data_IF_994581417760
#
_entry.id   IF_994581417760
#
_cell.length_a   1.000
_cell.length_b   1.000
_cell.length_c   1.000
_cell.angle_alpha   90.00
_cell.angle_beta   90.00
_cell.angle_gamma   90.00
#
_symmetry.space_group_name_H-M   'P 1'
#
loop_
_entity.id
_entity.type
_entity.pdbx_description
1 polymer ?
2 non-polymer ?
3 non-polymer ?
4 non-polymer ?
5 water ?
#
# COMPACT_ATOMS: atom_id res chain seq x y z
N UNK A 3 4.17 -17.65 -9.60
CA UNK A 3 3.89 -17.67 -11.07
C UNK A 3 2.55 -16.98 -11.33
N UNK A 4 1.46 -17.74 -11.45
CA UNK A 4 0.09 -17.28 -11.86
C UNK A 4 -0.21 -15.87 -11.32
N UNK A 5 -0.13 -15.70 -9.99
CA UNK A 5 -0.51 -14.48 -9.27
C UNK A 5 0.31 -13.28 -9.72
N UNK A 6 1.59 -13.48 -10.04
CA UNK A 6 2.47 -12.38 -10.50
C UNK A 6 2.16 -12.08 -11.97
N UNK A 7 1.85 -13.12 -12.77
CA UNK A 7 1.43 -12.93 -14.19
C UNK A 7 0.20 -12.00 -14.22
N UNK A 8 -0.71 -12.15 -13.26
CA UNK A 8 -1.95 -11.34 -13.15
C UNK A 8 -1.61 -9.86 -12.99
N UNK A 9 -0.59 -9.55 -12.20
CA UNK A 9 -0.14 -8.15 -11.97
C UNK A 9 0.38 -7.59 -13.31
N UNK A 10 1.19 -8.35 -14.05
CA UNK A 10 1.77 -7.89 -15.33
C UNK A 10 0.67 -7.71 -16.38
N UNK A 11 -0.39 -8.51 -16.32
CA UNK A 11 -1.50 -8.49 -17.32
C UNK A 11 -2.38 -7.25 -17.08
N UNK A 12 -2.62 -6.89 -15.81
CA UNK A 12 -3.53 -5.78 -15.43
C UNK A 12 -2.90 -4.94 -14.33
N UNK A 13 -1.76 -4.26 -14.59
CA UNK A 13 -1.06 -3.54 -13.53
C UNK A 13 -1.93 -2.43 -12.90
N UNK A 14 -2.85 -1.83 -13.66
CA UNK A 14 -3.69 -0.76 -13.14
C UNK A 14 -4.55 -1.20 -11.96
N UNK A 15 -4.86 -2.49 -11.90
CA UNK A 15 -5.68 -3.05 -10.78
C UNK A 15 -4.83 -3.12 -9.50
N UNK A 16 -3.51 -3.05 -9.60
CA UNK A 16 -2.57 -3.20 -8.46
C UNK A 16 -1.89 -1.87 -8.09
N UNK A 17 -1.61 -1.01 -9.07
CA UNK A 17 -0.88 0.26 -8.84
C UNK A 17 -1.56 1.47 -9.50
N UNK A 18 -2.82 1.30 -9.95
CA UNK A 18 -3.65 2.41 -10.43
C UNK A 18 -3.41 2.73 -11.88
N UNK A 19 -2.17 2.75 -12.33
CA UNK A 19 -1.77 3.17 -13.69
C UNK A 19 -0.29 2.90 -13.87
N UNK A 20 0.24 3.10 -15.05
CA UNK A 20 1.64 2.75 -15.36
C UNK A 20 2.48 4.01 -15.62
N UNK A 21 2.03 5.17 -15.19
CA UNK A 21 2.80 6.42 -15.23
C UNK A 21 3.61 6.62 -13.98
N UNK A 22 3.95 7.88 -13.72
CA UNK A 22 4.81 8.30 -12.60
C UNK A 22 4.17 7.86 -11.28
N UNK A 23 2.87 8.07 -11.11
CA UNK A 23 2.23 7.68 -9.85
C UNK A 23 2.29 6.17 -9.67
N UNK A 24 2.07 5.38 -10.73
CA UNK A 24 2.20 3.91 -10.67
C UNK A 24 3.61 3.53 -10.25
N UNK A 25 4.62 4.14 -10.84
CA UNK A 25 6.03 3.85 -10.50
C UNK A 25 6.21 4.06 -8.99
N UNK A 26 5.71 5.16 -8.47
CA UNK A 26 5.92 5.53 -7.05
C UNK A 26 5.20 4.55 -6.13
N UNK A 27 4.20 3.81 -6.59
CA UNK A 27 3.58 2.76 -5.72
C UNK A 27 4.67 1.78 -5.26
N UNK A 28 5.63 1.48 -6.13
CA UNK A 28 6.66 0.48 -5.80
C UNK A 28 7.50 0.97 -4.64
N UNK A 29 8.00 2.20 -4.71
CA UNK A 29 8.85 2.72 -3.60
C UNK A 29 7.99 2.95 -2.36
N UNK A 30 6.74 3.37 -2.51
CA UNK A 30 5.88 3.55 -1.32
C UNK A 30 5.78 2.22 -0.57
N UNK A 31 5.59 1.11 -1.28
CA UNK A 31 5.39 -0.20 -0.67
C UNK A 31 6.65 -0.62 0.09
N UNK A 32 7.80 -0.51 -0.56
CA UNK A 32 9.04 -1.04 0.05
C UNK A 32 9.42 -0.15 1.22
N UNK A 33 9.28 1.15 1.11
CA UNK A 33 9.48 2.09 2.23
C UNK A 33 8.50 1.74 3.37
N UNK A 34 7.23 1.57 3.06
CA UNK A 34 6.24 1.25 4.12
C UNK A 34 6.70 0.02 4.89
N UNK A 35 7.12 -1.02 4.19
CA UNK A 35 7.43 -2.33 4.81
C UNK A 35 8.59 -2.15 5.80
N UNK A 36 9.56 -1.33 5.45
CA UNK A 36 10.73 -1.04 6.32
C UNK A 36 10.25 -0.22 7.52
N UNK A 37 9.47 0.81 7.28
CA UNK A 37 9.02 1.72 8.36
C UNK A 37 8.14 0.94 9.35
N UNK A 38 7.38 -0.03 8.88
CA UNK A 38 6.53 -0.88 9.73
C UNK A 38 7.36 -1.47 10.88
N UNK A 39 8.65 -1.73 10.62
CA UNK A 39 9.52 -2.37 11.64
C UNK A 39 9.90 -1.39 12.76
N UNK A 40 9.64 -0.10 12.64
CA UNK A 40 9.85 0.82 13.80
C UNK A 40 8.86 0.46 14.94
N UNK A 41 7.56 0.37 14.64
CA UNK A 41 6.53 0.02 15.67
C UNK A 41 6.60 -1.49 15.99
N UNK A 42 6.92 -2.35 15.05
CA UNK A 42 6.70 -3.81 15.18
C UNK A 42 8.00 -4.56 15.53
N UNK A 43 9.17 -3.99 15.19
CA UNK A 43 10.44 -4.74 15.16
C UNK A 43 11.66 -3.98 15.68
N UNK A 44 11.45 -2.91 16.45
CA UNK A 44 12.50 -2.12 17.16
C UNK A 44 13.50 -1.49 16.18
N UNK A 45 13.10 -1.26 14.93
CA UNK A 45 13.98 -0.55 13.98
C UNK A 45 14.25 0.87 14.48
N UNK A 46 15.45 1.38 14.23
CA UNK A 46 15.90 2.73 14.61
C UNK A 46 16.26 3.54 13.36
N UNK A 47 16.49 2.89 12.23
CA UNK A 47 16.95 3.62 11.03
C UNK A 47 16.43 2.92 9.77
N UNK A 48 15.93 3.73 8.84
CA UNK A 48 15.62 3.30 7.46
C UNK A 48 16.45 4.17 6.53
N UNK A 49 17.07 3.55 5.54
CA UNK A 49 17.86 4.27 4.52
C UNK A 49 17.25 3.97 3.14
N UNK A 50 16.97 5.03 2.40
CA UNK A 50 16.44 4.92 1.04
C UNK A 50 17.47 5.53 0.08
N UNK A 51 17.89 4.75 -0.90
CA UNK A 51 18.82 5.20 -1.95
C UNK A 51 18.12 5.08 -3.30
N UNK A 52 18.09 6.20 -4.02
CA UNK A 52 17.67 6.22 -5.42
C UNK A 52 18.95 5.97 -6.21
N UNK A 53 19.07 4.78 -6.77
CA UNK A 53 20.32 4.33 -7.44
C UNK A 53 20.47 5.05 -8.78
N UNK A 54 21.72 5.26 -9.20
CA UNK A 54 22.03 5.98 -10.47
C UNK A 54 21.41 5.24 -11.66
N UNK A 55 21.23 3.93 -11.59
CA UNK A 55 20.75 3.11 -12.74
C UNK A 55 19.22 3.05 -12.77
N UNK A 56 18.53 3.77 -11.88
CA UNK A 56 17.06 3.76 -11.79
C UNK A 56 16.52 2.84 -10.69
N UNK A 57 17.37 2.00 -10.13
CA UNK A 57 16.92 1.11 -9.06
C UNK A 57 16.71 1.84 -7.75
N UNK A 58 16.20 1.12 -6.78
CA UNK A 58 15.95 1.65 -5.42
C UNK A 58 16.49 0.63 -4.41
N UNK A 59 17.07 1.14 -3.34
CA UNK A 59 17.51 0.30 -2.21
C UNK A 59 16.87 0.87 -0.94
N UNK A 60 16.21 0.01 -0.20
CA UNK A 60 15.67 0.39 1.13
C UNK A 60 16.22 -0.58 2.17
N UNK A 61 16.87 -0.02 3.17
CA UNK A 61 17.55 -0.76 4.25
C UNK A 61 16.88 -0.42 5.58
N UNK A 62 16.78 -1.41 6.47
CA UNK A 62 16.27 -1.17 7.83
C UNK A 62 17.03 -2.07 8.80
N UNK A 63 16.97 -1.73 10.08
CA UNK A 63 17.50 -2.59 11.17
C UNK A 63 16.35 -3.17 11.98
N UNK A 64 15.29 -3.59 11.28
CA UNK A 64 14.17 -4.29 11.92
C UNK A 64 14.50 -5.76 12.15
N UNK A 65 13.51 -6.62 12.18
CA UNK A 65 13.67 -8.03 12.58
C UNK A 65 14.31 -8.85 11.47
N UNK A 66 14.23 -8.38 10.22
CA UNK A 66 14.64 -9.20 9.08
C UNK A 66 13.43 -9.98 8.57
N UNK A 67 13.21 -9.97 7.25
CA UNK A 67 12.15 -10.84 6.70
C UNK A 67 12.45 -12.28 7.11
N UNK A 68 11.47 -13.04 7.64
CA UNK A 68 11.73 -14.45 7.98
C UNK A 68 12.32 -15.26 6.82
N UNK A 69 13.31 -16.06 7.15
CA UNK A 69 14.07 -16.90 6.17
C UNK A 69 13.78 -18.38 6.41
N UNK A 70 13.21 -18.76 7.55
CA UNK A 70 13.00 -20.20 7.84
C UNK A 70 11.94 -20.75 6.85
N UNK A 71 11.94 -22.05 6.69
CA UNK A 71 11.03 -22.75 5.74
C UNK A 71 9.58 -22.46 6.14
N UNK A 72 8.82 -22.00 5.17
CA UNK A 72 7.37 -21.78 5.23
C UNK A 72 6.68 -23.12 5.11
N UNK A 73 5.42 -23.20 5.53
CA UNK A 73 4.61 -24.44 5.40
C UNK A 73 4.55 -24.90 3.93
N UNK A 74 4.70 -23.99 2.96
CA UNK A 74 4.61 -24.29 1.50
C UNK A 74 5.93 -24.84 0.97
N UNK A 75 6.93 -25.08 1.82
CA UNK A 75 8.13 -25.83 1.45
C UNK A 75 9.21 -24.99 0.80
N UNK A 76 9.11 -23.66 0.88
CA UNK A 76 10.16 -22.71 0.43
C UNK A 76 10.47 -21.76 1.58
N UNK A 77 11.62 -21.09 1.55
CA UNK A 77 11.92 -20.06 2.55
C UNK A 77 10.83 -18.99 2.61
N UNK A 78 10.48 -18.55 3.81
CA UNK A 78 9.37 -17.59 3.99
C UNK A 78 9.61 -16.33 3.14
N UNK A 79 10.85 -15.89 2.99
CA UNK A 79 11.12 -14.68 2.17
C UNK A 79 10.58 -14.88 0.74
N UNK A 80 10.68 -16.08 0.18
CA UNK A 80 10.19 -16.35 -1.20
C UNK A 80 8.66 -16.24 -1.23
N UNK A 81 7.99 -16.64 -0.15
CA UNK A 81 6.50 -16.50 -0.02
C UNK A 81 6.17 -15.02 0.00
N UNK A 82 6.85 -14.25 0.83
CA UNK A 82 6.65 -12.79 0.93
C UNK A 82 6.79 -12.17 -0.47
N UNK A 83 7.88 -12.48 -1.15
CA UNK A 83 8.25 -11.76 -2.39
C UNK A 83 7.37 -12.22 -3.57
N UNK A 84 6.59 -13.27 -3.41
CA UNK A 84 5.70 -13.79 -4.48
C UNK A 84 4.20 -13.65 -4.11
N UNK A 85 3.84 -13.28 -2.87
CA UNK A 85 2.43 -13.34 -2.41
C UNK A 85 1.91 -12.04 -1.79
N UNK A 86 2.74 -11.24 -1.10
CA UNK A 86 2.18 -10.11 -0.35
C UNK A 86 2.46 -8.78 -1.07
N UNK A 87 2.37 -7.63 -0.39
CA UNK A 87 2.37 -6.31 -1.07
C UNK A 87 3.60 -6.15 -1.95
N UNK A 88 4.77 -6.54 -1.45
CA UNK A 88 6.01 -6.34 -2.20
C UNK A 88 6.06 -7.27 -3.41
N UNK A 89 5.25 -8.31 -3.48
CA UNK A 89 5.24 -9.17 -4.69
C UNK A 89 4.78 -8.35 -5.92
N UNK A 90 4.00 -7.28 -5.73
CA UNK A 90 3.63 -6.40 -6.87
C UNK A 90 4.91 -5.74 -7.39
N UNK A 91 5.79 -5.31 -6.49
CA UNK A 91 7.09 -4.71 -6.88
C UNK A 91 7.88 -5.77 -7.66
N UNK A 92 7.94 -7.01 -7.15
CA UNK A 92 8.67 -8.11 -7.81
C UNK A 92 8.11 -8.33 -9.21
N UNK A 93 6.78 -8.39 -9.32
CA UNK A 93 6.10 -8.66 -10.61
C UNK A 93 6.47 -7.62 -11.66
N UNK A 94 6.65 -6.36 -11.25
CA UNK A 94 6.80 -5.22 -12.19
C UNK A 94 8.25 -4.74 -12.22
N UNK A 95 9.19 -5.54 -11.69
CA UNK A 95 10.65 -5.28 -11.72
C UNK A 95 11.35 -6.30 -12.61
N UNK A 96 12.42 -5.88 -13.29
CA UNK A 96 13.30 -6.82 -14.04
C UNK A 96 14.02 -7.75 -13.07
N UNK A 97 14.32 -7.25 -11.88
CA UNK A 97 15.00 -8.07 -10.86
C UNK A 97 14.84 -7.40 -9.51
N UNK A 98 15.02 -8.21 -8.48
CA UNK A 98 15.10 -7.75 -7.08
C UNK A 98 16.25 -8.48 -6.39
N UNK A 99 16.76 -7.83 -5.37
CA UNK A 99 17.72 -8.46 -4.47
C UNK A 99 17.22 -8.26 -3.06
N UNK A 100 17.46 -9.23 -2.18
CA UNK A 100 17.05 -9.09 -0.77
C UNK A 100 18.22 -9.60 0.09
N UNK A 101 18.68 -8.76 1.01
CA UNK A 101 19.68 -9.15 2.04
C UNK A 101 18.97 -9.15 3.37
N UNK A 102 19.12 -10.23 4.14
CA UNK A 102 18.45 -10.32 5.46
C UNK A 102 19.53 -10.65 6.48
N UNK A 103 19.48 -9.96 7.61
CA UNK A 103 20.23 -10.34 8.83
C UNK A 103 19.20 -10.89 9.81
N UNK A 104 19.27 -12.18 10.13
CA UNK A 104 18.27 -12.81 11.02
C UNK A 104 18.76 -14.18 11.45
N UNK A 105 18.36 -14.61 12.65
CA UNK A 105 18.63 -16.00 13.13
C UNK A 105 20.15 -16.23 13.19
N UNK A 106 20.94 -15.17 13.39
CA UNK A 106 22.41 -15.27 13.60
C UNK A 106 23.23 -15.21 12.32
N UNK A 107 22.60 -14.97 11.17
CA UNK A 107 23.29 -15.02 9.87
C UNK A 107 22.80 -13.92 8.93
N UNK A 108 23.68 -13.60 8.00
CA UNK A 108 23.36 -12.85 6.77
C UNK A 108 22.84 -13.84 5.73
N UNK A 109 21.86 -13.40 4.94
CA UNK A 109 21.24 -14.22 3.90
C UNK A 109 21.07 -13.37 2.67
N UNK A 110 21.14 -13.98 1.50
CA UNK A 110 20.98 -13.25 0.23
C UNK A 110 20.10 -14.05 -0.72
N UNK A 111 19.14 -13.34 -1.32
CA UNK A 111 18.25 -13.93 -2.33
C UNK A 111 18.10 -12.94 -3.49
N UNK A 112 17.91 -13.51 -4.68
CA UNK A 112 17.63 -12.75 -5.91
C UNK A 112 16.30 -13.21 -6.49
N UNK A 113 15.71 -12.33 -7.28
CA UNK A 113 14.53 -12.60 -8.11
C UNK A 113 14.87 -12.05 -9.49
N UNK A 114 14.75 -12.89 -10.50
CA UNK A 114 15.03 -12.56 -11.92
C UNK A 114 13.69 -12.66 -12.65
N UNK A 115 13.11 -11.52 -13.04
CA UNK A 115 11.74 -11.48 -13.61
C UNK A 115 10.82 -12.24 -12.65
N UNK A 116 10.97 -11.95 -11.35
CA UNK A 116 10.16 -12.43 -10.21
C UNK A 116 10.44 -13.89 -9.83
N UNK A 117 11.31 -14.62 -10.56
CA UNK A 117 11.60 -16.05 -10.28
C UNK A 117 12.66 -16.09 -9.19
N UNK A 118 12.40 -16.72 -8.02
CA UNK A 118 13.39 -16.79 -6.95
C UNK A 118 14.65 -17.55 -7.39
N UNK A 119 15.80 -17.03 -6.98
CA UNK A 119 17.06 -17.76 -6.98
C UNK A 119 17.09 -18.75 -5.83
N UNK A 120 18.30 -19.19 -5.49
CA UNK A 120 18.55 -20.09 -4.33
C UNK A 120 18.98 -19.22 -3.16
N UNK A 121 18.19 -19.19 -2.07
CA UNK A 121 18.56 -18.44 -0.85
C UNK A 121 19.93 -18.93 -0.43
N UNK A 122 20.86 -18.01 -0.19
CA UNK A 122 22.24 -18.34 0.24
C UNK A 122 22.47 -17.83 1.67
N UNK A 123 23.02 -18.71 2.50
CA UNK A 123 23.44 -18.36 3.88
C UNK A 123 24.85 -17.77 3.80
N UNK A 124 25.03 -16.57 4.34
CA UNK A 124 26.34 -15.89 4.38
C UNK A 124 26.98 -16.02 5.75
N UNK A 125 27.59 -14.94 6.20
CA UNK A 125 28.40 -14.90 7.43
C UNK A 125 27.48 -14.81 8.64
N UNK A 126 27.99 -15.21 9.78
CA UNK A 126 27.33 -14.96 11.08
C UNK A 126 27.22 -13.47 11.29
N UNK A 127 26.16 -13.06 12.00
CA UNK A 127 25.98 -11.67 12.44
C UNK A 127 25.02 -11.63 13.63
N UNK A 128 25.24 -10.65 14.49
CA UNK A 128 24.34 -10.36 15.63
C UNK A 128 23.34 -9.31 15.18
N UNK A 129 23.56 -8.69 14.02
CA UNK A 129 22.65 -7.63 13.53
C UNK A 129 21.37 -8.26 13.00
N UNK A 130 20.29 -7.47 12.97
CA UNK A 130 19.03 -7.87 12.31
C UNK A 130 18.62 -6.75 11.34
N UNK A 131 17.93 -7.14 10.28
CA UNK A 131 17.29 -6.18 9.38
C UNK A 131 17.23 -6.69 7.97
N UNK A 132 16.73 -5.82 7.09
CA UNK A 132 16.45 -6.19 5.69
C UNK A 132 16.97 -5.10 4.77
N UNK A 133 17.53 -5.51 3.62
CA UNK A 133 17.79 -4.58 2.49
C UNK A 133 17.01 -5.13 1.30
N UNK A 134 16.19 -4.28 0.70
CA UNK A 134 15.44 -4.67 -0.51
C UNK A 134 15.90 -3.75 -1.64
N UNK A 135 16.30 -4.33 -2.76
CA UNK A 135 16.63 -3.57 -3.98
C UNK A 135 15.69 -4.05 -5.07
N UNK A 136 15.24 -3.11 -5.88
CA UNK A 136 14.41 -3.45 -7.05
C UNK A 136 14.70 -2.49 -8.19
N UNK A 137 14.48 -3.01 -9.40
CA UNK A 137 14.70 -2.27 -10.66
C UNK A 137 13.41 -2.32 -11.47
N UNK A 138 12.57 -1.25 -11.41
CA UNK A 138 11.29 -1.24 -12.15
C UNK A 138 11.49 -1.52 -13.64
N UNK A 139 10.59 -2.31 -14.20
CA UNK A 139 10.69 -2.78 -15.60
C UNK A 139 10.26 -1.64 -16.54
N UNK A 140 11.14 -1.13 -17.42
CA UNK A 140 10.76 -0.06 -18.34
C UNK A 140 9.72 -0.50 -19.38
N UNK A 141 9.50 -1.81 -19.56
CA UNK A 141 8.43 -2.32 -20.47
C UNK A 141 7.07 -2.14 -19.82
N UNK A 142 7.02 -2.00 -18.50
CA UNK A 142 5.74 -1.78 -17.76
C UNK A 142 5.45 -0.28 -17.66
N UNK A 143 6.42 0.50 -17.19
CA UNK A 143 6.25 1.91 -16.75
C UNK A 143 6.59 2.87 -17.88
N UNK A 144 5.76 3.90 -18.02
CA UNK A 144 5.95 4.94 -19.07
C UNK A 144 7.06 5.90 -18.67
N UNK A 145 7.44 5.88 -17.39
CA UNK A 145 8.60 6.62 -16.85
C UNK A 145 9.19 5.78 -15.72
N UNK A 146 10.51 5.77 -15.63
CA UNK A 146 11.24 5.03 -14.58
C UNK A 146 12.03 5.97 -13.67
N UNK A 147 11.79 7.27 -13.76
CA UNK A 147 12.47 8.33 -12.99
C UNK A 147 11.71 8.59 -11.68
N UNK A 148 12.30 8.21 -10.55
CA UNK A 148 11.73 8.56 -9.23
C UNK A 148 11.91 10.07 -8.98
N UNK A 149 10.95 10.63 -8.26
CA UNK A 149 10.93 12.07 -7.94
C UNK A 149 11.42 12.23 -6.50
N UNK A 150 12.60 12.83 -6.33
CA UNK A 150 13.23 13.06 -5.01
C UNK A 150 12.26 13.77 -4.07
N UNK A 151 11.59 14.84 -4.51
CA UNK A 151 10.72 15.63 -3.60
C UNK A 151 9.51 14.80 -3.17
N UNK A 152 8.94 13.99 -4.08
CA UNK A 152 7.80 13.09 -3.78
C UNK A 152 8.25 12.10 -2.69
N UNK A 153 9.42 11.50 -2.87
CA UNK A 153 9.95 10.52 -1.89
C UNK A 153 10.22 11.22 -0.57
N UNK A 154 10.86 12.39 -0.60
CA UNK A 154 11.16 13.17 0.65
C UNK A 154 9.87 13.46 1.43
N UNK A 155 8.78 13.83 0.75
CA UNK A 155 7.48 14.17 1.41
C UNK A 155 7.00 12.94 2.18
N UNK A 156 7.06 11.75 1.57
CA UNK A 156 6.59 10.50 2.22
C UNK A 156 7.48 10.21 3.43
N UNK A 157 8.80 10.34 3.27
CA UNK A 157 9.71 9.95 4.37
C UNK A 157 9.53 10.91 5.56
N UNK A 158 9.27 12.20 5.29
CA UNK A 158 9.02 13.16 6.39
C UNK A 158 7.75 12.75 7.14
N UNK A 159 6.68 12.40 6.43
CA UNK A 159 5.42 11.90 7.04
C UNK A 159 5.74 10.69 7.92
N UNK A 160 6.50 9.73 7.39
CA UNK A 160 6.74 8.45 8.10
C UNK A 160 7.61 8.71 9.35
N UNK A 161 8.56 9.63 9.30
CA UNK A 161 9.40 9.97 10.48
C UNK A 161 8.50 10.61 11.54
N UNK A 162 7.57 11.47 11.12
CA UNK A 162 6.66 12.18 12.07
C UNK A 162 5.76 11.14 12.79
N UNK A 163 5.33 10.12 12.07
CA UNK A 163 4.43 9.07 12.61
C UNK A 163 5.20 8.02 13.43
N UNK A 164 6.53 8.07 13.43
CA UNK A 164 7.38 7.06 14.14
C UNK A 164 8.45 7.81 14.92
N UNK A 165 8.07 8.49 16.01
CA UNK A 165 9.01 9.32 16.80
C UNK A 165 10.21 8.45 17.17
N UNK A 166 11.40 9.00 16.98
CA UNK A 166 12.67 8.31 17.32
C UNK A 166 13.27 7.58 16.12
N UNK A 167 12.53 7.42 15.02
CA UNK A 167 13.04 6.75 13.82
C UNK A 167 13.82 7.74 12.98
N UNK A 168 15.04 7.38 12.60
CA UNK A 168 15.83 8.16 11.63
C UNK A 168 15.58 7.60 10.24
N UNK A 169 15.22 8.46 9.28
CA UNK A 169 15.10 8.04 7.86
C UNK A 169 16.06 8.87 7.02
N UNK A 170 16.96 8.19 6.32
CA UNK A 170 17.99 8.84 5.47
C UNK A 170 17.61 8.61 4.01
N UNK A 171 17.60 9.69 3.22
CA UNK A 171 17.34 9.62 1.77
C UNK A 171 18.60 10.08 1.03
N UNK A 172 19.10 9.25 0.13
CA UNK A 172 20.29 9.56 -0.70
C UNK A 172 19.89 9.40 -2.16
N UNK A 173 20.06 10.46 -2.94
CA UNK A 173 19.87 10.43 -4.41
C UNK A 173 21.24 10.24 -5.04
N UNK A 174 21.53 9.01 -5.48
CA UNK A 174 22.82 8.66 -6.10
C UNK A 174 22.90 9.23 -7.52
N UNK A 175 21.80 9.74 -8.06
CA UNK A 175 21.80 10.34 -9.41
C UNK A 175 22.46 11.73 -9.37
N UNK A 176 22.38 12.45 -8.25
CA UNK A 176 22.92 13.84 -8.17
C UNK A 176 23.53 14.18 -6.80
N UNK A 177 23.62 13.22 -5.89
CA UNK A 177 24.27 13.44 -4.61
C UNK A 177 23.37 14.11 -3.56
N UNK A 178 22.14 14.48 -3.91
CA UNK A 178 21.22 15.17 -2.95
C UNK A 178 20.90 14.19 -1.80
N UNK A 179 20.86 14.69 -0.56
CA UNK A 179 20.55 13.83 0.61
C UNK A 179 19.74 14.63 1.63
N UNK A 180 18.84 13.94 2.33
CA UNK A 180 18.05 14.51 3.45
C UNK A 180 17.98 13.47 4.56
N UNK A 181 17.92 13.92 5.81
CA UNK A 181 17.74 13.04 6.98
C UNK A 181 16.54 13.53 7.76
N UNK A 182 15.61 12.64 8.06
CA UNK A 182 14.35 12.94 8.78
C UNK A 182 14.40 12.29 10.16
N UNK A 183 14.04 13.06 11.18
CA UNK A 183 14.03 12.59 12.58
C UNK A 183 13.17 13.54 13.41
N UNK A 184 12.21 12.96 14.14
CA UNK A 184 11.42 13.64 15.19
C UNK A 184 11.68 12.95 16.52
N UNK A 185 12.20 13.66 17.54
CA UNK A 185 12.43 13.04 18.85
C UNK A 185 11.11 12.71 19.58
N UNK A 186 11.12 11.63 20.35
CA UNK A 186 10.00 11.25 21.24
C UNK A 186 9.91 12.17 22.44
N UNK B 5 -5.85 -17.60 0.23
CA UNK B 5 -6.88 -16.56 -0.02
C UNK B 5 -6.86 -15.47 1.04
N UNK B 6 -8.03 -14.96 1.41
CA UNK B 6 -8.21 -13.95 2.48
C UNK B 6 -7.99 -14.60 3.85
N UNK B 7 -8.15 -15.92 3.97
CA UNK B 7 -7.85 -16.68 5.21
C UNK B 7 -6.40 -16.39 5.64
N UNK B 8 -5.49 -16.32 4.65
CA UNK B 8 -4.03 -16.07 4.86
C UNK B 8 -3.82 -14.72 5.55
N UNK B 9 -4.59 -13.71 5.14
CA UNK B 9 -4.49 -12.33 5.72
C UNK B 9 -4.94 -12.41 7.19
N UNK B 10 -6.05 -13.09 7.48
CA UNK B 10 -6.58 -13.17 8.87
C UNK B 10 -5.59 -13.93 9.76
N UNK B 11 -4.92 -14.94 9.21
CA UNK B 11 -3.98 -15.81 9.98
C UNK B 11 -2.70 -15.03 10.35
N UNK B 12 -2.18 -14.25 9.41
CA UNK B 12 -0.90 -13.51 9.58
C UNK B 12 -1.06 -12.08 9.08
N UNK B 13 -1.89 -11.25 9.76
CA UNK B 13 -2.13 -9.89 9.28
C UNK B 13 -0.87 -9.02 9.19
N UNK B 14 0.12 -9.33 10.03
CA UNK B 14 1.41 -8.59 10.03
C UNK B 14 2.13 -8.67 8.69
N UNK B 15 1.91 -9.73 7.94
CA UNK B 15 2.53 -9.94 6.60
C UNK B 15 1.91 -8.98 5.58
N UNK B 16 0.72 -8.46 5.88
CA UNK B 16 -0.07 -7.64 4.91
C UNK B 16 -0.13 -6.17 5.34
N UNK B 17 -0.15 -5.89 6.64
CA UNK B 17 -0.29 -4.52 7.17
C UNK B 17 0.73 -4.22 8.27
N UNK B 18 1.75 -5.06 8.44
CA UNK B 18 2.89 -4.76 9.33
C UNK B 18 2.62 -5.18 10.76
N UNK B 19 1.41 -4.99 11.25
CA UNK B 19 1.01 -5.21 12.66
C UNK B 19 -0.51 -5.08 12.75
N UNK B 20 -1.06 -5.36 13.93
CA UNK B 20 -2.49 -5.18 14.20
C UNK B 20 -2.69 -4.02 15.21
N UNK B 21 -1.68 -3.17 15.38
CA UNK B 21 -1.82 -1.92 16.15
C UNK B 21 -2.46 -0.82 15.32
N UNK B 22 -2.37 0.40 15.83
CA UNK B 22 -2.96 1.58 15.18
C UNK B 22 -2.27 1.82 13.83
N UNK B 23 -0.98 1.61 13.69
CA UNK B 23 -0.37 1.77 12.35
C UNK B 23 -0.98 0.73 11.38
N UNK B 24 -1.20 -0.51 11.82
CA UNK B 24 -1.88 -1.53 11.01
C UNK B 24 -3.29 -1.09 10.61
N UNK B 25 -4.06 -0.55 11.54
CA UNK B 25 -5.43 -0.04 11.30
C UNK B 25 -5.32 0.99 10.17
N UNK B 26 -4.36 1.92 10.26
CA UNK B 26 -4.27 3.03 9.27
C UNK B 26 -3.89 2.50 7.89
N UNK B 27 -3.33 1.30 7.76
CA UNK B 27 -3.04 0.71 6.43
C UNK B 27 -4.37 0.59 5.66
N UNK B 28 -5.46 0.31 6.36
CA UNK B 28 -6.76 0.09 5.69
C UNK B 28 -7.22 1.38 5.04
N UNK B 29 -7.20 2.47 5.78
CA UNK B 29 -7.68 3.76 5.20
C UNK B 29 -6.66 4.23 4.16
N UNK B 30 -5.37 4.01 4.37
CA UNK B 30 -4.37 4.42 3.37
C UNK B 30 -4.68 3.75 2.03
N UNK B 31 -5.01 2.46 2.04
CA UNK B 31 -5.26 1.69 0.80
C UNK B 31 -6.49 2.23 0.09
N UNK B 32 -7.57 2.43 0.84
CA UNK B 32 -8.87 2.81 0.20
C UNK B 32 -8.73 4.23 -0.32
N UNK B 33 -8.10 5.12 0.42
CA UNK B 33 -7.79 6.50 -0.06
C UNK B 33 -6.91 6.42 -1.31
N UNK B 34 -5.83 5.64 -1.26
CA UNK B 34 -4.93 5.53 -2.42
C UNK B 34 -5.76 5.18 -3.67
N UNK B 35 -6.65 4.19 -3.53
CA UNK B 35 -7.35 3.62 -4.69
C UNK B 35 -8.21 4.72 -5.33
N UNK B 36 -8.82 5.56 -4.50
CA UNK B 36 -9.69 6.66 -4.97
C UNK B 36 -8.82 7.72 -5.63
N UNK B 37 -7.74 8.11 -4.97
CA UNK B 37 -6.85 9.18 -5.47
C UNK B 37 -6.23 8.76 -6.81
N UNK B 38 -5.97 7.48 -6.99
CA UNK B 38 -5.43 6.92 -8.25
C UNK B 38 -6.31 7.37 -9.43
N UNK B 39 -7.62 7.53 -9.21
CA UNK B 39 -8.54 7.89 -10.31
C UNK B 39 -8.37 9.34 -10.74
N UNK B 40 -7.65 10.21 -10.02
CA UNK B 40 -7.38 11.58 -10.52
C UNK B 40 -6.57 11.48 -11.82
N UNK B 41 -5.47 10.75 -11.81
CA UNK B 41 -4.60 10.64 -13.00
C UNK B 41 -5.13 9.57 -13.96
N UNK B 42 -5.81 8.54 -13.48
CA UNK B 42 -6.17 7.37 -14.32
C UNK B 42 -7.59 7.50 -14.89
N UNK B 43 -8.46 8.29 -14.24
CA UNK B 43 -9.90 8.24 -14.51
C UNK B 43 -10.60 9.59 -14.51
N UNK B 44 -9.88 10.72 -14.52
CA UNK B 44 -10.44 12.10 -14.59
C UNK B 44 -11.28 12.42 -13.35
N UNK B 45 -11.01 11.80 -12.20
CA UNK B 45 -11.63 12.21 -10.93
C UNK B 45 -11.23 13.65 -10.59
N UNK B 46 -12.15 14.37 -9.95
CA UNK B 46 -11.96 15.77 -9.50
C UNK B 46 -12.15 15.87 -8.00
N UNK B 47 -12.77 14.89 -7.34
CA UNK B 47 -13.07 15.03 -5.91
C UNK B 47 -13.00 13.67 -5.24
N UNK B 48 -12.35 13.63 -4.09
CA UNK B 48 -12.37 12.46 -3.18
C UNK B 48 -12.86 12.97 -1.82
N UNK B 49 -13.80 12.24 -1.23
CA UNK B 49 -14.37 12.58 0.10
C UNK B 49 -14.08 11.43 1.05
N UNK B 50 -13.54 11.75 2.22
CA UNK B 50 -13.22 10.74 3.25
C UNK B 50 -14.03 11.11 4.49
N UNK B 51 -14.79 10.15 5.02
CA UNK B 51 -15.61 10.36 6.23
C UNK B 51 -15.19 9.34 7.28
N UNK B 52 -14.85 9.83 8.48
CA UNK B 52 -14.56 8.95 9.63
C UNK B 52 -15.90 8.83 10.38
N UNK B 53 -16.52 7.67 10.30
CA UNK B 53 -17.87 7.46 10.88
C UNK B 53 -17.76 7.33 12.42
N UNK B 54 -18.75 7.78 13.16
CA UNK B 54 -18.74 7.72 14.65
C UNK B 54 -18.76 6.27 15.12
N UNK B 55 -19.23 5.30 14.34
CA UNK B 55 -19.26 3.86 14.74
C UNK B 55 -17.91 3.17 14.46
N UNK B 56 -16.91 3.92 14.00
CA UNK B 56 -15.57 3.38 13.70
C UNK B 56 -15.38 3.09 12.21
N UNK B 57 -16.43 3.15 11.41
CA UNK B 57 -16.30 2.86 9.98
C UNK B 57 -15.66 4.00 9.23
N UNK B 58 -15.42 3.77 7.95
CA UNK B 58 -14.79 4.77 7.05
C UNK B 58 -15.54 4.73 5.72
N UNK B 59 -15.80 5.89 5.14
CA UNK B 59 -16.34 5.96 3.77
C UNK B 59 -15.38 6.78 2.92
N UNK B 60 -15.01 6.22 1.78
CA UNK B 60 -14.24 7.00 0.77
C UNK B 60 -15.02 6.99 -0.54
N UNK B 61 -15.32 8.19 -1.01
CA UNK B 61 -16.06 8.38 -2.29
C UNK B 61 -15.20 9.11 -3.30
N UNK B 62 -15.35 8.76 -4.57
CA UNK B 62 -14.66 9.48 -5.66
C UNK B 62 -15.61 9.60 -6.86
N UNK B 63 -15.26 10.50 -7.76
CA UNK B 63 -15.96 10.61 -9.06
C UNK B 63 -15.04 10.13 -10.20
N UNK B 64 -14.31 9.06 -9.95
CA UNK B 64 -13.50 8.43 -11.01
C UNK B 64 -14.36 7.55 -11.90
N UNK B 65 -13.76 6.54 -12.51
CA UNK B 65 -14.42 5.71 -13.54
C UNK B 65 -15.48 4.79 -12.94
N UNK B 66 -15.36 4.45 -11.65
CA UNK B 66 -16.16 3.38 -11.07
C UNK B 66 -15.46 2.04 -11.25
N UNK B 67 -15.37 1.24 -10.19
CA UNK B 67 -14.84 -0.13 -10.33
C UNK B 67 -15.63 -0.84 -11.43
N UNK B 68 -14.98 -1.49 -12.42
CA UNK B 68 -15.72 -2.23 -13.43
C UNK B 68 -16.73 -3.23 -12.85
N UNK B 69 -17.94 -3.25 -13.43
CA UNK B 69 -19.05 -4.12 -12.94
C UNK B 69 -19.36 -5.24 -13.93
N UNK B 70 -18.91 -5.11 -15.19
CA UNK B 70 -19.16 -6.11 -16.26
C UNK B 70 -18.57 -7.47 -15.85
N UNK B 71 -19.18 -8.55 -16.34
CA UNK B 71 -18.77 -9.95 -16.06
C UNK B 71 -18.14 -10.57 -17.31
N UNK B 75 -18.27 -16.27 -14.35
CA UNK B 75 -19.22 -15.16 -14.62
C UNK B 75 -19.41 -14.27 -13.40
N UNK B 76 -18.31 -13.91 -12.73
CA UNK B 76 -18.33 -13.16 -11.44
C UNK B 76 -18.01 -11.69 -11.71
N UNK B 77 -18.71 -10.75 -11.05
CA UNK B 77 -18.50 -9.33 -11.33
C UNK B 77 -17.07 -8.93 -10.96
N UNK B 78 -16.45 -8.09 -11.77
CA UNK B 78 -15.08 -7.59 -11.53
C UNK B 78 -14.95 -7.07 -10.10
N UNK B 79 -15.97 -6.39 -9.56
CA UNK B 79 -15.83 -5.81 -8.21
C UNK B 79 -15.54 -6.93 -7.20
N UNK B 80 -16.14 -8.11 -7.35
CA UNK B 80 -15.92 -9.24 -6.41
C UNK B 80 -14.46 -9.72 -6.52
N UNK B 81 -13.90 -9.72 -7.73
CA UNK B 81 -12.47 -10.09 -7.98
C UNK B 81 -11.59 -9.05 -7.27
N UNK B 82 -11.84 -7.77 -7.48
CA UNK B 82 -11.10 -6.66 -6.82
C UNK B 82 -11.13 -6.87 -5.32
N UNK B 83 -12.32 -7.05 -4.75
CA UNK B 83 -12.50 -7.02 -3.28
C UNK B 83 -12.00 -8.32 -2.66
N UNK B 84 -11.63 -9.34 -3.44
CA UNK B 84 -11.09 -10.62 -2.92
C UNK B 84 -9.63 -10.85 -3.36
N UNK B 85 -9.06 -10.07 -4.27
CA UNK B 85 -7.73 -10.38 -4.87
C UNK B 85 -6.69 -9.27 -4.76
N UNK B 86 -7.08 -7.98 -4.83
CA UNK B 86 -6.07 -6.93 -4.94
C UNK B 86 -5.90 -6.20 -3.60
N UNK B 87 -5.31 -5.00 -3.59
CA UNK B 87 -4.92 -4.29 -2.36
C UNK B 87 -6.07 -4.21 -1.37
N UNK B 88 -7.22 -3.78 -1.85
CA UNK B 88 -8.38 -3.54 -0.95
C UNK B 88 -8.91 -4.87 -0.41
N UNK B 89 -8.57 -6.02 -0.99
CA UNK B 89 -9.01 -7.31 -0.42
C UNK B 89 -8.46 -7.47 1.01
N UNK B 90 -7.32 -6.87 1.33
CA UNK B 90 -6.80 -6.93 2.72
C UNK B 90 -7.78 -6.19 3.65
N UNK B 91 -8.30 -5.07 3.18
CA UNK B 91 -9.32 -4.30 3.95
C UNK B 91 -10.56 -5.18 4.16
N UNK B 92 -11.00 -5.86 3.10
CA UNK B 92 -12.17 -6.78 3.16
C UNK B 92 -11.89 -7.88 4.21
N UNK B 93 -10.70 -8.50 4.15
CA UNK B 93 -10.30 -9.61 5.04
C UNK B 93 -10.38 -9.20 6.51
N UNK B 94 -10.03 -7.94 6.82
CA UNK B 94 -9.85 -7.48 8.21
C UNK B 94 -11.01 -6.58 8.64
N UNK B 95 -12.10 -6.57 7.85
CA UNK B 95 -13.34 -5.82 8.17
C UNK B 95 -14.48 -6.80 8.46
N UNK B 96 -15.34 -6.45 9.42
CA UNK B 96 -16.58 -7.21 9.67
C UNK B 96 -17.52 -7.14 8.47
N UNK B 97 -17.50 -6.02 7.76
CA UNK B 97 -18.34 -5.85 6.57
C UNK B 97 -17.78 -4.71 5.72
N UNK B 98 -18.15 -4.74 4.45
CA UNK B 98 -17.89 -3.62 3.52
C UNK B 98 -19.16 -3.40 2.71
N UNK B 99 -19.34 -2.15 2.28
CA UNK B 99 -20.37 -1.79 1.29
C UNK B 99 -19.64 -1.13 0.13
N UNK B 100 -20.03 -1.45 -1.09
CA UNK B 100 -19.44 -0.78 -2.27
C UNK B 100 -20.58 -0.28 -3.17
N UNK B 101 -20.55 0.99 -3.50
CA UNK B 101 -21.48 1.60 -4.47
C UNK B 101 -20.67 2.02 -5.69
N UNK B 102 -21.14 1.66 -6.88
CA UNK B 102 -20.42 2.03 -8.12
C UNK B 102 -21.43 2.75 -9.02
N UNK B 103 -21.01 3.87 -9.58
CA UNK B 103 -21.75 4.55 -10.68
C UNK B 103 -20.93 4.29 -11.94
N UNK B 104 -21.50 3.55 -12.89
CA UNK B 104 -20.75 3.17 -14.09
C UNK B 104 -21.73 2.62 -15.13
N UNK B 105 -21.43 2.84 -16.40
CA UNK B 105 -22.17 2.25 -17.54
C UNK B 105 -23.65 2.65 -17.46
N UNK B 106 -23.96 3.82 -16.88
CA UNK B 106 -25.31 4.41 -16.90
C UNK B 106 -26.16 4.04 -15.71
N UNK B 107 -25.61 3.34 -14.72
CA UNK B 107 -26.40 2.84 -13.56
C UNK B 107 -25.57 2.96 -12.27
N UNK B 108 -26.31 3.04 -11.17
CA UNK B 108 -25.79 2.77 -9.81
C UNK B 108 -25.80 1.27 -9.56
N UNK B 109 -24.78 0.77 -8.87
CA UNK B 109 -24.65 -0.66 -8.54
C UNK B 109 -24.28 -0.75 -7.06
N UNK B 110 -24.77 -1.77 -6.38
CA UNK B 110 -24.52 -1.95 -4.93
C UNK B 110 -24.07 -3.39 -4.66
N UNK B 111 -23.01 -3.51 -3.88
CA UNK B 111 -22.53 -4.81 -3.40
C UNK B 111 -22.21 -4.69 -1.90
N UNK B 112 -22.36 -5.80 -1.21
CA UNK B 112 -21.97 -5.92 0.23
C UNK B 112 -21.01 -7.10 0.37
N UNK B 113 -20.21 -7.03 1.42
CA UNK B 113 -19.32 -8.13 1.88
C UNK B 113 -19.59 -8.27 3.37
N UNK B 114 -19.89 -9.51 3.77
CA UNK B 114 -20.15 -9.90 5.17
C UNK B 114 -19.00 -10.83 5.59
N UNK B 115 -18.08 -10.34 6.43
CA UNK B 115 -16.84 -11.10 6.76
C UNK B 115 -16.20 -11.56 5.45
N UNK B 116 -16.13 -10.63 4.50
CA UNK B 116 -15.44 -10.75 3.17
C UNK B 116 -16.24 -11.58 2.16
N UNK B 117 -17.37 -12.18 2.53
CA UNK B 117 -18.20 -13.02 1.62
C UNK B 117 -19.07 -12.10 0.78
N UNK B 118 -18.96 -12.11 -0.56
CA UNK B 118 -19.78 -11.22 -1.39
C UNK B 118 -21.28 -11.54 -1.27
N UNK B 119 -22.08 -10.48 -1.25
CA UNK B 119 -23.53 -10.55 -1.54
C UNK B 119 -23.77 -10.70 -3.02
N UNK B 120 -24.98 -10.37 -3.46
CA UNK B 120 -25.35 -10.34 -4.90
C UNK B 120 -25.27 -8.89 -5.40
N UNK B 121 -24.42 -8.62 -6.37
CA UNK B 121 -24.33 -7.29 -7.02
C UNK B 121 -25.74 -6.91 -7.52
N UNK B 122 -26.23 -5.75 -7.14
CA UNK B 122 -27.57 -5.25 -7.51
C UNK B 122 -27.44 -4.03 -8.41
N UNK B 123 -28.13 -4.07 -9.56
CA UNK B 123 -28.25 -2.92 -10.48
C UNK B 123 -29.37 -2.01 -9.93
N UNK B 124 -29.04 -0.75 -9.65
CA UNK B 124 -30.00 0.24 -9.14
C UNK B 124 -30.42 1.19 -10.23
N UNK B 125 -30.54 2.46 -9.88
CA UNK B 125 -31.17 3.46 -10.75
C UNK B 125 -30.20 3.95 -11.82
N UNK B 126 -30.77 4.48 -12.89
CA UNK B 126 -30.00 5.14 -13.97
C UNK B 126 -29.26 6.34 -13.39
N UNK B 127 -28.04 6.59 -13.85
CA UNK B 127 -27.28 7.80 -13.47
C UNK B 127 -26.27 8.12 -14.57
N UNK B 128 -25.99 9.40 -14.72
CA UNK B 128 -24.90 9.88 -15.59
C UNK B 128 -23.63 10.03 -14.78
N UNK B 129 -23.68 9.85 -13.45
CA UNK B 129 -22.47 10.02 -12.61
C UNK B 129 -21.55 8.81 -12.82
N UNK B 130 -20.26 8.98 -12.55
CA UNK B 130 -19.32 7.85 -12.44
C UNK B 130 -18.57 7.98 -11.13
N UNK B 131 -18.23 6.85 -10.53
CA UNK B 131 -17.31 6.84 -9.38
C UNK B 131 -17.63 5.68 -8.49
N UNK B 132 -16.94 5.67 -7.36
CA UNK B 132 -16.99 4.54 -6.41
C UNK B 132 -17.12 5.10 -5.00
N UNK B 133 -17.92 4.42 -4.18
CA UNK B 133 -17.97 4.66 -2.72
C UNK B 133 -17.59 3.33 -2.08
N UNK B 134 -16.62 3.38 -1.18
CA UNK B 134 -16.19 2.20 -0.41
C UNK B 134 -16.40 2.51 1.05
N UNK B 135 -17.17 1.68 1.73
CA UNK B 135 -17.41 1.81 3.19
C UNK B 135 -16.91 0.53 3.83
N UNK B 136 -16.17 0.66 4.93
CA UNK B 136 -15.69 -0.55 5.62
C UNK B 136 -15.64 -0.30 7.13
N UNK B 137 -15.75 -1.41 7.84
CA UNK B 137 -15.78 -1.42 9.33
C UNK B 137 -14.70 -2.39 9.82
N UNK B 138 -13.51 -1.87 10.19
CA UNK B 138 -12.42 -2.72 10.68
C UNK B 138 -12.88 -3.61 11.84
N UNK B 139 -12.41 -4.84 11.84
CA UNK B 139 -12.82 -5.87 12.83
C UNK B 139 -12.15 -5.58 14.18
N UNK B 140 -12.90 -5.26 15.26
CA UNK B 140 -12.28 -4.98 16.56
C UNK B 140 -11.62 -6.22 17.19
N UNK B 141 -11.91 -7.42 16.69
CA UNK B 141 -11.26 -8.67 17.18
C UNK B 141 -9.87 -8.80 16.56
N UNK B 142 -9.59 -8.06 15.50
CA UNK B 142 -8.25 -8.04 14.85
C UNK B 142 -7.39 -6.94 15.47
N UNK B 143 -7.92 -5.71 15.59
CA UNK B 143 -7.15 -4.48 15.90
C UNK B 143 -7.25 -4.15 17.40
N UNK B 144 -6.10 -3.78 17.97
CA UNK B 144 -5.87 -3.32 19.35
C UNK B 144 -6.56 -1.97 19.59
N UNK B 145 -6.81 -1.25 18.50
CA UNK B 145 -7.29 0.14 18.45
C UNK B 145 -8.14 0.22 17.17
N UNK B 146 -9.36 0.75 17.28
CA UNK B 146 -10.20 0.96 16.07
C UNK B 146 -10.47 2.46 15.85
N UNK B 147 -9.76 3.34 16.52
CA UNK B 147 -9.87 4.80 16.44
C UNK B 147 -8.92 5.32 15.38
N UNK B 148 -9.48 5.83 14.28
CA UNK B 148 -8.68 6.53 13.26
C UNK B 148 -8.28 7.89 13.82
N UNK B 149 -7.08 8.33 13.44
CA UNK B 149 -6.49 9.56 13.96
C UNK B 149 -6.70 10.63 12.89
N UNK B 150 -7.49 11.66 13.18
CA UNK B 150 -7.82 12.74 12.22
C UNK B 150 -6.52 13.34 11.66
N UNK B 151 -5.54 13.66 12.49
CA UNK B 151 -4.34 14.38 12.00
C UNK B 151 -3.51 13.45 11.10
N UNK B 152 -3.44 12.15 11.41
CA UNK B 152 -2.72 11.16 10.58
C UNK B 152 -3.37 11.13 9.20
N UNK B 153 -4.70 11.04 9.16
CA UNK B 153 -5.45 10.97 7.88
C UNK B 153 -5.26 12.30 7.14
N UNK B 154 -5.38 13.43 7.83
CA UNK B 154 -5.23 14.78 7.23
C UNK B 154 -3.86 14.90 6.55
N UNK B 155 -2.79 14.40 7.20
CA UNK B 155 -1.42 14.52 6.65
C UNK B 155 -1.36 13.77 5.32
N UNK B 156 -1.93 12.59 5.26
CA UNK B 156 -1.94 11.78 4.00
C UNK B 156 -2.74 12.51 2.92
N UNK B 157 -3.90 13.04 3.27
CA UNK B 157 -4.75 13.66 2.24
C UNK B 157 -4.10 14.95 1.73
N UNK B 158 -3.41 15.69 2.59
CA UNK B 158 -2.66 16.90 2.17
C UNK B 158 -1.58 16.49 1.16
N UNK B 159 -0.81 15.43 1.46
CA UNK B 159 0.23 14.89 0.54
C UNK B 159 -0.45 14.55 -0.80
N UNK B 160 -1.57 13.84 -0.75
CA UNK B 160 -2.20 13.30 -1.99
C UNK B 160 -2.77 14.46 -2.83
N UNK B 161 -3.29 15.50 -2.21
CA UNK B 161 -3.80 16.68 -2.93
C UNK B 161 -2.62 17.40 -3.59
N UNK B 162 -1.50 17.48 -2.88
CA UNK B 162 -0.30 18.19 -3.37
C UNK B 162 0.28 17.46 -4.59
N UNK B 163 0.21 16.14 -4.59
CA UNK B 163 0.74 15.28 -5.68
C UNK B 163 -0.26 15.17 -6.84
N UNK B 164 -1.47 15.69 -6.68
CA UNK B 164 -2.53 15.59 -7.72
C UNK B 164 -3.13 16.98 -7.90
N UNK B 165 -2.39 17.89 -8.52
CA UNK B 165 -2.83 19.29 -8.67
C UNK B 165 -4.22 19.29 -9.29
N UNK B 166 -5.13 20.05 -8.70
CA UNK B 166 -6.50 20.19 -9.23
C UNK B 166 -7.49 19.26 -8.58
N UNK B 167 -7.03 18.24 -7.85
CA UNK B 167 -7.91 17.30 -7.12
C UNK B 167 -8.35 17.97 -5.81
N UNK B 168 -9.65 17.97 -5.53
CA UNK B 168 -10.17 18.42 -4.23
C UNK B 168 -10.35 17.19 -3.34
N UNK B 169 -9.79 17.21 -2.15
CA UNK B 169 -10.00 16.11 -1.16
C UNK B 169 -10.66 16.72 0.09
N UNK B 170 -11.78 16.14 0.50
CA UNK B 170 -12.50 16.63 1.69
C UNK B 170 -12.40 15.54 2.75
N UNK B 171 -12.08 15.93 3.98
CA UNK B 171 -12.09 15.06 5.17
C UNK B 171 -13.16 15.54 6.15
N UNK B 172 -14.07 14.65 6.51
CA UNK B 172 -15.14 14.94 7.50
C UNK B 172 -15.01 13.92 8.62
N UNK B 173 -14.83 14.42 9.84
CA UNK B 173 -14.81 13.61 11.07
C UNK B 173 -16.23 13.65 11.65
N UNK B 174 -16.99 12.58 11.46
CA UNK B 174 -18.40 12.52 11.95
C UNK B 174 -18.42 12.34 13.47
N UNK B 175 -17.27 12.05 14.09
CA UNK B 175 -17.20 11.89 15.56
C UNK B 175 -17.29 13.26 16.26
N UNK B 176 -16.92 14.35 15.59
CA UNK B 176 -16.90 15.70 16.22
C UNK B 176 -17.26 16.81 15.26
N UNK B 177 -17.59 16.50 13.99
CA UNK B 177 -17.97 17.52 13.03
C UNK B 177 -16.79 18.26 12.42
N UNK B 178 -15.56 17.91 12.77
CA UNK B 178 -14.33 18.56 12.25
C UNK B 178 -14.23 18.25 10.75
N UNK B 179 -13.89 19.23 9.93
CA UNK B 179 -13.76 19.02 8.47
C UNK B 179 -12.61 19.88 7.92
N UNK B 180 -11.97 19.38 6.87
CA UNK B 180 -10.83 20.06 6.21
C UNK B 180 -10.94 19.74 4.72
N UNK B 181 -10.65 20.72 3.89
CA UNK B 181 -10.56 20.56 2.43
C UNK B 181 -9.11 20.78 2.01
N UNK B 182 -8.59 19.91 1.16
CA UNK B 182 -7.23 19.97 0.61
C UNK B 182 -7.35 20.21 -0.90
N UNK B 183 -6.64 21.21 -1.40
CA UNK B 183 -6.69 21.59 -2.83
C UNK B 183 -5.46 22.45 -3.13
N UNK B 184 -4.71 22.03 -4.14
CA UNK B 184 -3.59 22.77 -4.77
C UNK B 184 -3.89 22.92 -6.26
N UNK B 185 -4.06 24.15 -6.77
CA UNK B 185 -4.39 24.35 -8.19
C UNK B 185 -3.23 23.99 -9.11
N UNK B 186 -3.55 23.54 -10.34
CA UNK B 186 -2.57 23.27 -11.41
C UNK B 186 -2.01 24.55 -12.00
X LIG C 1 8.59 -7.35 2.84
X LIG C 1 8.70 -7.89 4.16
X LIG C 1 11.46 -4.53 5.59
X LIG C 1 10.72 -5.41 6.27
X LIG C 1 11.03 -5.94 7.31
X LIG C 1 9.56 -5.65 5.64
X LIG C 1 7.86 -7.26 5.11
X LIG C 1 8.70 -6.66 6.23
X LIG C 1 7.79 -6.03 7.26
X LIG C 1 6.97 -4.99 6.69
X LIG C 1 6.92 -7.14 7.84
X LIG C 1 6.19 -7.83 6.84
X LIG C 1 6.87 -8.29 5.64
X LIG C 1 7.52 -9.64 5.93
X LIG C 1 5.77 -8.48 4.61
X LIG C 1 7.80 -8.05 8.48
X LIG C 1 7.32 -8.98 9.37
X LIG C 1 8.29 -9.54 10.20
X LIG C 1 9.74 -9.09 10.10
X LIG C 1 7.88 -10.48 11.14
X LIG C 1 6.56 -10.88 11.27
X LIG C 1 5.62 -10.31 10.40
X LIG C 1 5.97 -9.37 9.49
X LIG C 1 8.87 -11.01 11.96
X LIG C 1 8.59 -11.92 12.94
X LIG C 1 9.54 -12.30 13.60
X LIG C 1 7.26 -12.36 13.11
X LIG C 1 6.24 -11.85 12.28
X LIG C 1 4.96 -12.26 12.44
X LIG C 1 6.98 -13.30 14.14
X LIG C 1 7.45 -14.57 14.20
X LIG C 1 7.81 -15.11 15.25
X LIG C 1 7.47 -15.29 12.89
X LIG C 1 6.47 -14.99 11.98
X LIG C 1 6.41 -15.62 10.74
X LIG C 1 7.39 -16.56 10.44
X LIG C 1 7.35 -17.19 9.21
X LIG C 1 8.39 -16.87 11.35
X LIG C 1 8.44 -16.22 12.55
X LIG C 1 5.31 -15.29 9.76
X LIG C 1 5.80 -14.81 8.43
X LIG C 1 5.99 -13.55 8.04
X LIG C 1 5.69 -12.38 8.93
X LIG C 1 6.46 -13.18 6.68
X LIG D 1 2.99 -1.75 6.03
X LIG E 1 9.95 -7.03 20.13
X LIG F 1 14.43 -6.77 18.54
X LIG G 1 16.55 -21.03 5.68
X LIG G 1 15.42 -21.57 5.00
X LIG G 1 17.05 -21.92 6.79
X LIG G 1 16.60 -21.60 8.10
X LIG H 1 11.87 -18.21 13.66
X LIG H 1 11.94 -18.69 12.34
X LIG H 1 13.11 -17.59 14.12
X LIG H 1 13.26 -16.29 13.58
X LIG I 1 -2.93 2.97 -5.96
X LIG J 1 -10.84 -0.48 -5.43
X LIG J 1 -10.80 -0.52 -6.86
X LIG J 1 -11.79 3.94 -6.06
X LIG J 1 -11.41 3.27 -7.16
X LIG J 1 -11.75 3.53 -8.31
X LIG J 1 -10.52 2.32 -6.89
X LIG J 1 -9.70 0.12 -7.48
X LIG J 1 -10.08 1.50 -7.98
X LIG J 1 -8.88 2.17 -8.63
X LIG J 1 -7.79 2.37 -7.72
X LIG J 1 -8.43 1.28 -9.79
X LIG J 1 -8.17 -0.05 -9.38
X LIG J 1 -9.18 -0.77 -8.61
X LIG J 1 -10.30 -1.22 -9.55
X LIG J 1 -8.47 -1.98 -8.07
X LIG J 1 -9.49 1.33 -10.72
X LIG J 1 -9.35 0.87 -12.02
X LIG J 1 -10.41 1.19 -12.87
X LIG J 1 -11.63 1.91 -12.37
X LIG J 1 -10.32 0.77 -14.18
X LIG J 1 -9.23 0.10 -14.69
X LIG J 1 -8.17 -0.19 -13.82
X LIG J 1 -8.21 0.20 -12.52
X LIG J 1 -11.40 1.06 -14.98
X LIG J 1 -11.43 0.78 -16.33
X LIG J 1 -12.43 1.10 -16.92
X LIG J 1 -10.37 0.07 -16.89
X LIG J 1 -9.27 -0.26 -16.08
X LIG J 1 -8.20 -0.91 -16.58
X LIG J 1 -10.41 -0.24 -18.27
X LIG J 1 -11.13 -1.16 -18.95
X LIG J 1 -11.26 -1.14 -20.17
X LIG J 1 -11.65 -2.31 -18.16
X LIG J 1 -10.77 -3.08 -17.41
X LIG J 1 -11.18 -4.20 -16.70
X LIG J 1 -12.54 -4.55 -16.77
X LIG J 1 -12.99 -5.64 -16.09
X LIG J 1 -13.42 -3.83 -17.54
X LIG J 1 -12.99 -2.71 -18.22
X LIG J 1 -10.18 -5.00 -15.89
X LIG J 1 -8.93 -5.33 -16.66
X LIG J 1 -7.83 -4.59 -16.80
X LIG J 1 -6.94 -4.72 -18.01
X LIG J 1 -7.36 -3.56 -15.80
X LIG K 1 -9.87 9.59 -20.55
X LIG L 1 0.82 5.90 18.08
#
# INVERSE_FOLDING_TARGET
>A
GMLEGLEAVRKRPGMYIGSTGERGLHHLIWEVVDNAVDEAMAGHATKVRVRLLADGGVEVSDDGRGIPVEMHESGVPTVDVVMTQVGVSVVNALSTRMEVEICRDGYQWFQTYDKSVPGTLKQGEKTRKTGTVVRFWPDPDVFETTTFDFETVARRLQEQAFLNKGLTIELIDERDGKHRTFYYPG
>B
GMLEGLEAVRKRPGMYIGSTGERGLHHLIWEVVDNAVDEAMAGHATKVRVRLLADGGVEVSDDGRGIPVEMHESGVPTVDVVMTQVGVSVVNALSTRMEVEICRDGYQWFQTYDKSVPGTLKQGEKTRKTGTVVRFWPDPDVFETTTFDFETVARRLQEQAFLNKGLTIELIDERDGKHRTFYYPG
>C hetero
1 NOV C1 O1 N1 C12 O4 O5 C27 C28 C29 O6 C30 O7 C31 C23 C26 O8 C3 C4 C2 C5 C9 C10 C11 O10 C6 O11 C7 C8 O9 N2 C13 O2 C14 C15 C16 C17 O3 C18 C19 C20 C21 C22 C24 C25
>D hetero
1 ZN ZN
>E hetero
1 ZN ZN
>F hetero
1 ZN ZN
>G hetero
1 EDO C1 O1 C2 O2
>H hetero
1 EDO C1 O1 C2 O2
>I hetero
1 ZN ZN
>J hetero
1 NOV C1 O1 N1 C12 O4 O5 C27 C28 C29 O6 C30 O7 C31 C23 C26 O8 C3 C4 C2 C5 C9 C10 C11 O10 C6 O11 C7 C8 O9 N2 C13 O2 C14 C15 C16 C17 O3 C18 C19 C20 C21 C22 C24 C25
>K hetero
1 ZN ZN
>L hetero
1 ZN ZN
#
